data_IF_056074563813
#
_entry.id   IF_056074563813
#
_cell.length_a   1.000
_cell.length_b   1.000
_cell.length_c   1.000
_cell.angle_alpha   90.00
_cell.angle_beta   90.00
_cell.angle_gamma   90.00
#
_symmetry.space_group_name_H-M   'P 1'
#
loop_
_entity.id
_entity.type
_entity.pdbx_description
1 polymer ?
#
# COMPACT_ATOMS: atom_id res chain seq x y z
N UNK A 1 -14.77 10.30 7.33
CA UNK A 1 -13.50 10.27 7.24
C UNK A 1 -12.60 9.06 6.94
N UNK A 2 -11.34 8.99 5.97
CA UNK A 2 -11.16 7.89 5.67
C UNK A 2 -9.42 8.31 5.11
N UNK A 3 -8.32 7.38 5.22
CA UNK A 3 -7.25 7.44 5.19
C UNK A 3 -6.91 6.56 3.95
N UNK A 4 -5.68 6.53 3.21
CA UNK A 4 -5.02 5.58 1.70
C UNK A 4 -4.08 4.79 2.72
N UNK A 5 -3.40 3.82 2.40
CA UNK A 5 -2.42 3.23 2.61
C UNK A 5 -1.25 4.27 2.42
N UNK A 6 -1.59 4.65 1.71
CA UNK A 6 -0.18 5.80 0.82
C UNK A 6 -0.10 6.61 1.62
N UNK A 7 -1.14 7.99 2.03
CA UNK A 7 -1.32 8.75 3.51
C UNK A 7 -0.47 8.07 4.60
N UNK A 8 -1.05 6.86 5.26
CA UNK A 8 -0.70 6.55 6.46
C UNK A 8 1.11 6.02 6.64
N UNK A 9 1.63 5.87 5.49
CA UNK A 9 2.44 5.60 5.29
C UNK A 9 3.83 6.70 5.17
N UNK A 10 3.39 7.75 3.97
CA UNK A 10 3.58 8.97 3.99
C UNK A 10 3.75 9.78 5.58
N UNK A 11 2.88 9.84 6.28
CA UNK A 11 3.11 10.19 7.15
C UNK A 11 3.98 9.37 8.37
N UNK A 12 3.77 8.58 8.11
CA UNK A 12 4.36 7.08 9.22
C UNK A 12 6.20 7.39 8.56
N UNK A 13 6.78 7.52 7.89
CA UNK A 13 8.17 7.78 7.16
C UNK A 13 8.84 6.22 7.50
N UNK A 14 8.20 5.48 6.90
CA UNK A 14 8.88 3.67 7.41
C UNK A 14 7.55 2.57 6.72
N UNK A 15 8.29 1.56 6.61
CA UNK A 15 7.59 0.24 6.07
C UNK A 15 6.37 0.17 7.24
N UNK A 16 5.54 -0.52 6.56
CA UNK A 16 4.20 -1.54 7.62
C UNK A 16 5.23 -2.69 8.22
N UNK A 17 5.20 -2.53 9.70
CA UNK A 17 5.43 -3.88 10.26
C UNK A 17 4.62 -5.50 10.05
N UNK A 18 5.21 -6.58 10.07
CA UNK A 18 4.76 -7.74 10.14
C UNK A 18 3.39 -7.96 10.22
N UNK A 19 2.91 -7.62 11.28
CA UNK A 19 1.53 -7.52 12.18
C UNK A 19 0.51 -6.13 11.43
N UNK A 20 1.10 -5.33 11.10
CA UNK A 20 0.62 -4.43 10.83
C UNK A 20 -0.32 -5.10 9.03
N UNK A 21 1.05 -5.52 7.94
CA UNK A 21 0.51 -6.14 6.72
C UNK A 21 -0.44 -7.50 7.04
N UNK A 22 -0.13 -8.51 7.94
CA UNK A 22 -1.17 -9.47 8.72
C UNK A 22 -2.40 -8.95 8.95
N UNK A 23 -2.68 -7.54 9.33
CA UNK A 23 -4.23 -7.16 9.68
C UNK A 23 -4.64 -6.22 8.25
N UNK A 24 -3.65 -5.69 7.82
CA UNK A 24 -4.21 -5.03 5.95
C UNK A 24 -4.28 -6.34 5.67
N UNK A 25 -3.99 -7.24 5.21
CA UNK A 25 -4.02 -8.25 4.55
C UNK A 25 -5.62 -9.22 4.61
N UNK A 26 -5.81 -9.19 5.74
CA UNK A 26 -6.71 -9.60 6.46
C UNK A 26 -8.24 -8.97 6.20
N UNK A 27 -7.97 -7.58 6.45
CA UNK A 27 -9.32 -6.54 6.56
C UNK A 27 -9.33 -6.40 4.95
N UNK A 28 -8.29 -6.51 4.37
CA UNK A 28 -8.58 -6.23 2.54
C UNK A 28 -9.81 -8.11 1.81
N UNK A 29 -8.81 -8.72 2.26
CA UNK A 29 -9.59 -10.02 2.12
C UNK A 29 -10.78 -10.82 2.31
N UNK A 30 -11.65 -9.89 3.54
CA UNK A 30 -12.72 -9.87 4.00
C UNK A 30 -13.27 -8.67 3.55
N UNK A 31 -13.19 -8.09 2.79
CA UNK A 31 -14.24 -6.46 1.99
C UNK A 31 -14.07 -6.88 0.69
N UNK A 32 -12.66 -8.05 0.05
CA UNK A 32 -12.51 -8.72 -1.18
C UNK A 32 -13.66 -9.58 -1.53
N UNK A 33 -13.90 -10.97 -0.34
CA UNK A 33 -15.20 -11.75 -0.08
C UNK A 33 -16.00 -11.19 -0.03
N UNK A 34 -16.55 -9.91 0.95
CA UNK A 34 -18.01 -9.15 1.05
C UNK A 34 -18.21 -8.61 -0.41
N UNK A 35 -17.19 -8.02 -1.34
CA UNK A 35 -17.40 -7.48 -2.57
C UNK A 35 -18.01 -8.62 -3.43
N UNK A 36 -17.63 -9.55 -3.83
CA UNK A 36 -17.53 -10.88 -4.92
C UNK A 36 -19.25 -11.21 -4.38
N UNK A 37 -18.85 -11.83 -2.76
CA UNK A 37 -20.70 -11.95 -2.58
C UNK A 37 -21.57 -10.80 -3.20
N UNK A 38 -21.32 -9.49 -3.03
CA UNK A 38 -22.60 -9.05 -3.57
C UNK A 38 -22.27 -8.56 -5.32
N UNK A 39 -21.78 -8.39 -5.44
CA UNK A 39 -21.52 -8.22 -7.00
C UNK A 39 -21.83 -9.28 -8.24
N UNK A 40 -21.92 -10.53 -7.52
CA UNK A 40 -22.58 -11.42 -8.16
C UNK A 40 -24.04 -11.56 -8.85
N UNK A 41 -24.61 -10.52 -8.89
CA UNK A 41 -25.88 -9.85 -9.38
C UNK A 41 -26.00 -8.73 -10.41
N UNK A 42 -25.43 -7.77 -9.98
CA UNK A 42 -25.62 -6.26 -10.55
C UNK A 42 -24.91 -5.78 -11.75
N UNK A 43 -23.05 -5.93 -11.35
CA UNK A 43 -22.79 -4.85 -12.34
C UNK A 43 -20.61 -5.88 -12.47
N UNK A 44 -20.68 -6.28 -13.31
CA UNK A 44 -19.36 -6.69 -13.37
C UNK A 44 -18.16 -5.67 -13.60
N UNK A 45 -18.62 -4.21 -14.38
CA UNK A 45 -17.76 -3.23 -14.29
C UNK A 45 -17.41 -2.94 -13.28
N UNK A 46 -18.43 -2.87 -11.73
CA UNK A 46 -17.68 -2.66 -10.86
C UNK A 46 -16.80 -2.82 -10.13
N UNK A 47 -16.24 -4.32 -10.86
CA UNK A 47 -15.16 -4.23 -10.20
C UNK A 47 -13.61 -4.56 -11.24
N UNK A 48 -13.96 -3.13 -11.83
CA UNK A 48 -12.87 -3.00 -13.00
C UNK A 48 -11.02 -2.38 -12.35
N UNK A 49 -11.49 -1.98 -10.77
CA UNK A 49 -10.15 -1.11 -10.47
C UNK A 49 -8.68 -2.07 -9.60
N UNK A 50 -7.76 -1.69 -9.44
CA UNK A 50 -6.34 -1.84 -9.02
C UNK A 50 -6.59 -1.72 -7.89
N UNK A 51 -5.78 -2.59 -7.06
CA UNK A 51 -5.87 -2.45 -5.77
C UNK A 51 -4.51 -1.75 -5.49
N UNK A 52 -4.02 -0.70 -4.97
CA UNK A 52 -3.20 -0.15 -4.90
C UNK A 52 -3.08 0.75 -3.61
N UNK A 53 -1.77 1.36 -2.95
CA UNK A 53 -1.55 2.29 -2.39
C UNK A 53 -2.46 3.12 -1.94
N UNK A 54 -2.79 4.22 -2.55
CA UNK A 54 -3.91 5.21 -2.99
C UNK A 54 -5.03 4.90 -3.19
N UNK A 55 -5.52 3.40 -3.30
CA UNK A 55 -7.18 2.83 -3.55
C UNK A 55 -7.48 2.25 -2.40
N UNK A 56 -6.65 2.04 -1.43
CA UNK A 56 -6.45 1.00 -0.40
C UNK A 56 -6.90 1.73 0.76
N UNK A 57 -8.32 2.04 1.15
CA UNK A 57 -8.61 3.37 2.37
C UNK A 57 -9.19 2.67 3.53
N UNK A 58 -8.04 3.15 4.26
CA UNK A 58 -8.50 2.84 5.87
C UNK A 58 -8.92 3.20 6.80
N UNK A 59 -10.37 2.45 7.38
CA UNK A 59 -11.53 3.10 7.77
C UNK A 59 -11.49 3.56 9.88
N UNK A 60 -11.71 4.50 10.16
CA UNK A 60 -11.84 4.59 11.83
C UNK A 60 -12.56 3.20 12.38
N UNK A 61 -13.26 2.47 11.54
CA UNK A 61 -13.50 1.41 12.43
C UNK A 61 -12.86 -0.13 12.25
N UNK A 62 -11.82 0.24 11.83
CA UNK A 62 -10.31 -0.59 11.81
C UNK A 62 -11.08 -1.98 10.55
N UNK A 63 -11.84 -1.53 9.57
CA UNK A 63 -12.23 -2.18 8.58
C UNK A 63 -11.16 -1.44 7.40
N UNK A 64 -11.38 -1.97 5.80
CA UNK A 64 -10.43 -1.25 4.81
C UNK A 64 -11.79 -0.98 3.62
N UNK A 65 -11.89 -0.24 2.60
CA UNK A 65 -12.61 -0.05 1.63
C UNK A 65 -11.41 0.10 0.39
N UNK A 66 -12.18 -0.03 -1.25
CA UNK A 66 -11.66 0.43 -1.78
C UNK A 66 -12.49 1.70 -2.79
N UNK A 67 -11.54 2.71 -3.89
CA UNK A 67 -12.12 3.74 -4.29
C UNK A 67 -11.32 3.06 -6.08
N UNK A 68 -12.08 3.78 -6.71
CA UNK A 68 -10.84 4.50 -7.92
C UNK A 68 -10.98 5.54 -8.20
N UNK A 69 -11.83 6.24 -7.40
CA UNK A 69 -12.16 7.88 -6.91
C UNK A 69 -9.97 8.68 -7.06
N UNK A 70 -9.91 9.62 -7.99
CA UNK A 70 -8.57 10.24 -7.70
C UNK A 70 -7.76 9.35 -7.97
N UNK A 71 -7.39 8.56 -8.52
CA UNK A 71 -6.47 7.71 -8.84
C UNK A 71 -5.64 7.91 -10.21
N UNK A 72 -6.37 8.94 -10.93
CA UNK A 72 -6.05 8.90 -12.74
C UNK A 72 -4.44 9.58 -12.98
N UNK A 73 -3.72 10.28 -11.75
CA UNK A 73 -2.82 11.01 -11.56
C UNK A 73 -1.65 9.93 -11.00
N UNK A 74 -1.83 8.52 -10.60
CA UNK A 74 -1.10 7.61 -10.39
C UNK A 74 -0.56 6.66 -11.50
N UNK A 75 0.21 5.63 -11.40
CA UNK A 75 1.35 5.12 -12.39
C UNK A 75 0.58 3.76 -11.47
N UNK A 76 -0.54 3.15 -12.16
CA UNK A 76 -0.89 2.28 -11.34
C UNK A 76 -0.30 0.40 -12.32
N UNK A 77 0.56 0.40 -13.12
CA UNK A 77 1.46 -0.54 -14.09
C UNK A 77 1.97 -1.36 -12.69
N UNK A 78 2.77 -1.10 -12.10
CA UNK A 78 3.70 -1.73 -10.74
C UNK A 78 2.39 -2.96 -10.34
N UNK A 79 0.83 -2.43 -9.51
CA UNK A 79 -0.35 -2.97 -9.38
C UNK A 79 -0.82 -4.02 -10.20
N UNK A 80 -1.25 -3.34 -11.26
CA UNK A 80 -2.12 -4.16 -12.52
C UNK A 80 -1.19 -5.68 -12.99
N UNK A 81 -1.84 -6.62 -12.83
CA UNK A 81 -1.59 -7.72 -12.85
C UNK A 81 -1.38 -8.11 -14.71
N UNK A 82 -0.20 -8.80 -14.70
CA UNK A 82 0.27 -9.29 -15.83
C UNK A 82 -0.86 -9.37 -17.62
N UNK A 83 -1.83 -9.95 -16.75
CA UNK A 83 -2.87 -10.45 -18.18
C UNK A 83 -3.99 -9.38 -18.23
N UNK A 84 -3.96 -8.05 -17.67
CA UNK A 84 -4.66 -7.08 -18.05
C UNK A 84 -3.61 -6.35 -18.94
N UNK A 85 -2.39 -5.73 -18.32
CA UNK A 85 -1.32 -5.55 -18.91
C UNK A 85 -1.50 -5.82 -20.56
N UNK A 86 -1.61 -6.95 -20.56
CA UNK A 86 -1.60 -7.73 -21.75
C UNK A 86 -2.80 -7.87 -22.89
N UNK A 87 -3.85 -7.37 -22.25
CA UNK A 87 -4.93 -7.21 -22.76
C UNK A 87 -5.62 -8.31 -23.14
N UNK A 88 -5.91 -9.34 -22.16
CA UNK A 88 -6.40 -10.60 -22.51
C UNK A 88 -7.28 -10.54 -21.51
N UNK A 89 -8.21 -11.33 -22.02
CA UNK A 89 -9.80 -11.10 -21.84
C UNK A 89 -9.93 -11.98 -20.90
N UNK A 90 -10.54 -11.25 -19.77
CA UNK A 90 -11.07 -12.09 -18.46
C UNK A 90 -12.73 -12.83 -18.75
N UNK A 91 -12.60 -14.17 -18.68
CA UNK A 91 -13.70 -14.89 -19.15
C UNK A 91 -14.83 -14.93 -17.65
N UNK A 92 -13.87 -15.19 -16.77
CA UNK A 92 -15.09 -15.24 -15.36
C UNK A 92 -14.54 -14.31 -14.09
N UNK A 93 -15.35 -14.37 -13.29
CA UNK A 93 -14.93 -13.65 -12.07
C UNK A 93 -14.17 -14.27 -11.06
N UNK A 94 -13.84 -15.32 -11.48
CA UNK A 94 -12.64 -16.21 -10.68
C UNK A 94 -11.13 -15.04 -11.05
N UNK A 95 -11.14 -14.53 -12.32
CA UNK A 95 -10.14 -13.99 -13.41
C UNK A 95 -9.91 -12.81 -13.30
N UNK A 96 -11.10 -11.95 -12.31
CA UNK A 96 -11.11 -10.88 -11.73
C UNK A 96 -10.90 -10.92 -10.07
N UNK A 97 -11.11 -12.22 -9.09
CA UNK A 97 -10.39 -12.35 -8.19
C UNK A 97 -9.03 -12.72 -8.02
N UNK A 98 -8.42 -13.04 -9.20
CA UNK A 98 -7.07 -13.57 -9.35
C UNK A 98 -6.24 -11.80 -10.08
N UNK A 99 -7.07 -11.05 -10.55
CA UNK A 99 -6.46 -9.40 -10.33
C UNK A 99 -6.33 -8.24 -9.71
N UNK A 100 -7.44 -8.82 -8.61
CA UNK A 100 -7.48 -8.19 -7.14
C UNK A 100 -6.29 -8.51 -5.96
N UNK A 101 -6.56 -9.74 -6.29
CA UNK A 101 -5.27 -10.90 -5.21
C UNK A 101 -4.13 -10.31 -5.82
N UNK A 102 -3.74 -10.37 -7.15
CA UNK A 102 -2.76 -9.64 -7.69
C UNK A 102 -2.11 -8.13 -6.98
N UNK A 103 -2.99 -7.67 -7.34
CA UNK A 103 -2.65 -5.81 -7.36
C UNK A 103 -2.61 -6.18 -5.46
N UNK A 104 -3.70 -6.96 -4.67
CA UNK A 104 -3.65 -6.32 -3.32
C UNK A 104 -1.80 -6.95 -2.56
N UNK A 105 -1.30 -7.91 -3.25
CA UNK A 105 0.02 -8.65 -3.17
C UNK A 105 0.89 -7.12 -3.68
N UNK A 106 0.70 -7.07 -4.68
CA UNK A 106 1.70 -5.82 -4.68
C UNK A 106 1.62 -4.36 -4.18
N UNK A 107 0.27 -4.50 -3.68
CA UNK A 107 0.10 -3.57 -2.77
C UNK A 107 1.01 -3.60 -0.98
N UNK A 108 0.86 -4.62 -0.66
CA UNK A 108 1.62 -4.87 0.27
C UNK A 108 2.55 -5.01 0.05
N UNK A 109 3.29 -5.46 -0.70
CA UNK A 109 4.86 -5.67 -0.96
C UNK A 109 5.48 -4.01 -1.09
N UNK A 110 4.87 -3.20 -1.78
CA UNK A 110 4.95 -1.73 -1.74
C UNK A 110 4.76 -0.96 -0.15
N UNK A 111 4.14 -1.54 0.64
CA UNK A 111 4.10 -1.02 2.23
C UNK A 111 4.78 -1.31 3.19
N UNK A 112 5.60 -2.90 2.53
CA UNK A 112 6.46 -3.08 3.11
C UNK A 112 8.28 -2.72 3.03
N UNK A 113 7.53 -2.56 1.81
CA UNK A 113 9.42 -2.04 1.27
C UNK A 113 9.40 -0.41 1.10
N UNK A 114 8.83 0.32 1.91
CA UNK A 114 8.39 1.81 2.02
C UNK A 114 9.38 2.43 2.50
N UNK A 115 9.86 3.03 2.34
CA UNK A 115 11.55 4.21 2.88
C UNK A 115 12.35 2.76 2.88
N UNK A 116 12.73 1.65 2.74
CA UNK A 116 13.43 0.45 2.21
C UNK A 116 14.34 0.61 1.44
N UNK A 117 15.62 0.96 2.08
CA UNK A 117 16.67 1.18 1.11
C UNK A 117 17.16 0.31 -0.01
N UNK A 118 17.29 0.88 -1.35
CA UNK A 118 17.42 -0.62 -2.13
C UNK A 118 19.00 -1.39 -2.29
N UNK A 119 19.60 -1.42 -0.80
CA UNK A 119 20.87 -2.18 -0.81
C UNK A 119 19.88 -3.02 0.32
N UNK A 120 18.82 -3.18 1.24
CA UNK A 120 18.01 -3.79 1.67
C UNK A 120 17.18 -4.59 0.98
N UNK A 121 16.88 -5.42 1.70
CA UNK A 121 16.14 -6.56 1.06
C UNK A 121 14.96 -6.64 2.04
N UNK A 122 13.86 -6.56 1.44
CA UNK A 122 12.24 -6.38 2.81
C UNK A 122 12.24 -7.36 3.83
N UNK A 123 12.10 -7.12 4.75
CA UNK A 123 12.13 -7.83 6.17
C UNK A 123 10.71 -8.72 6.25
N UNK A 124 10.40 -9.57 6.51
CA UNK A 124 8.78 -10.58 6.51
C UNK A 124 8.98 -11.97 6.81
N UNK A 125 8.55 -12.26 7.04
CA UNK A 125 8.39 -13.83 8.22
C UNK A 125 8.22 -14.62 6.91
N UNK A 126 8.47 -15.94 6.89
CA UNK A 126 8.58 -16.75 5.84
C UNK A 126 7.52 -17.51 5.22
N UNK A 127 6.08 -17.04 6.54
CA UNK A 127 4.96 -17.29 6.48
C UNK A 127 4.39 -16.39 5.52
N UNK A 128 4.26 -14.63 6.03
CA UNK A 128 3.47 -13.61 5.56
C UNK A 128 3.99 -13.83 4.20
N UNK A 129 5.70 -13.65 3.55
CA UNK A 129 6.26 -13.91 2.44
C UNK A 129 5.66 -14.98 1.38
N UNK A 130 5.64 -16.24 2.09
CA UNK A 130 5.05 -17.37 0.85
C UNK A 130 3.62 -16.91 0.65
N UNK A 131 3.00 -16.31 1.65
CA UNK A 131 1.77 -16.10 0.79
C UNK A 131 1.33 -15.02 -0.30
N UNK A 132 1.84 -14.10 0.17
CA UNK A 132 2.02 -12.24 -0.29
C UNK A 132 3.02 -13.01 -1.95
N UNK A 133 3.80 -14.16 -2.61
CA UNK A 133 4.25 -14.55 -3.56
C UNK A 133 3.49 -15.45 -4.07
N UNK A 134 2.96 -16.00 -3.40
CA UNK A 134 1.35 -16.79 -4.44
C UNK A 134 -0.06 -16.22 -4.40
N UNK A 135 0.47 -14.53 -3.81
CA UNK A 135 -0.50 -13.84 -4.17
C UNK A 135 -0.43 -13.02 -5.69
N UNK A 136 1.01 -13.01 -5.75
CA UNK A 136 1.87 -12.50 -6.87
C UNK A 136 2.24 -13.34 -8.21
N UNK A 137 1.83 -14.38 -8.21
CA UNK A 137 2.37 -15.68 -9.11
C UNK A 137 2.15 -14.43 -10.61
N UNK A 138 2.77 -14.73 -11.33
CA UNK A 138 2.67 -13.98 -12.59
C UNK A 138 1.43 -14.85 -13.67
N UNK A 139 1.29 -16.27 -13.47
CA UNK A 139 0.62 -16.92 -13.77
C UNK A 139 -0.91 -17.30 -12.77
N UNK A 140 -2.12 -16.50 -14.10
CA UNK A 140 -3.52 -16.23 -12.84
C UNK A 140 -3.76 -18.05 -12.50
N UNK A 141 -3.77 -18.83 -12.74
CA UNK A 141 -4.43 -19.65 -11.78
C UNK A 141 -3.17 -20.40 -11.00
N UNK A 142 -2.22 -20.36 -11.01
CA UNK A 142 -1.05 -20.39 -9.91
C UNK A 142 -1.47 -19.36 -8.61
N UNK A 143 -1.74 -18.13 -8.32
CA UNK A 143 -2.09 -17.58 -7.58
C UNK A 143 -3.15 -18.07 -6.74
N UNK A 144 -2.85 -17.66 -5.55
CA UNK A 144 -3.60 -17.90 -4.34
C UNK A 144 -5.29 -16.88 -4.54
N UNK A 145 -6.13 -18.01 -3.73
CA UNK A 145 -7.35 -17.57 -3.89
C UNK A 145 -8.04 -16.50 -2.46
N UNK A 146 -8.85 -15.45 -2.14
CA UNK A 146 -9.34 -14.50 -1.36
C UNK A 146 -9.88 -15.70 -0.13
N UNK A 147 -10.29 -16.71 -0.63
CA UNK A 147 -10.11 -17.75 0.72
C UNK A 147 -9.07 -18.32 1.39
N UNK A 148 -8.21 -18.47 0.42
CA UNK A 148 -6.68 -19.03 0.73
C UNK A 148 -5.89 -18.47 1.56
N UNK A 149 -5.98 -16.83 1.24
CA UNK A 149 -5.64 -15.61 2.18
C UNK A 149 -6.74 -15.66 3.47
N UNK A 150 -7.72 -15.83 3.44
CA UNK A 150 -8.47 -15.81 4.57
C UNK A 150 -8.27 -17.03 5.87
N UNK A 151 -7.92 -17.89 5.05
CA UNK A 151 -7.25 -19.02 5.81
C UNK A 151 -6.28 -19.29 6.68
N UNK A 152 -5.11 -18.83 5.72
CA UNK A 152 -3.91 -18.17 6.20
C UNK A 152 -4.06 -17.03 7.24
N UNK A 153 -4.57 -16.01 7.22
CA UNK A 153 -4.99 -15.04 7.90
C UNK A 153 -5.21 -15.84 9.19
N UNK A 154 -6.25 -16.14 9.29
CA UNK A 154 -7.12 -16.77 10.14
C UNK A 154 -5.84 -18.18 11.27
N UNK A 155 -5.46 -18.65 10.09
CA UNK A 155 -4.25 -19.25 11.10
C UNK A 155 -3.19 -18.66 11.56
N UNK A 156 -2.61 -17.78 11.34
CA UNK A 156 -1.62 -16.50 11.66
C UNK A 156 -2.56 -15.97 13.33
N UNK A 157 -3.74 -15.48 13.16
CA UNK A 157 -4.39 -14.53 14.39
C UNK A 157 -4.76 -16.03 15.32
N UNK A 158 -4.80 -17.56 15.01
CA UNK A 158 -5.19 -18.81 16.13
C UNK A 158 -3.50 -18.91 16.27
N UNK A 159 -2.58 -18.84 15.90
CA UNK A 159 -1.13 -19.18 16.41
C UNK A 159 -0.34 -18.28 16.84
N UNK A 160 -0.12 -16.65 17.00
CA UNK A 160 0.01 -15.67 17.04
C UNK A 160 -0.39 -14.96 18.58
N UNK A 161 0.02 -14.30 19.28
CA UNK A 161 -0.38 -13.59 20.22
C UNK A 161 -0.54 -11.96 19.62
N UNK A 162 -1.41 -12.31 18.53
CA UNK A 162 -1.19 -10.69 17.46
C UNK A 162 -2.41 -10.45 18.85
N UNK A 163 -2.60 -8.61 18.40
CA UNK A 163 -3.87 -7.89 18.62
C UNK A 163 -4.76 -8.46 17.17
N UNK A 164 -6.19 -7.60 17.56
CA UNK A 164 -7.47 -8.44 16.28
C UNK A 164 -6.62 -7.40 14.99
N UNK A 165 -6.97 -7.87 14.18
CA UNK A 165 -6.73 -7.12 12.52
C UNK A 165 -7.03 -5.55 12.42
N UNK A 166 -8.71 -5.25 12.95
CA UNK A 166 -9.01 -4.28 12.54
C UNK A 166 -8.40 -3.15 13.96
N UNK A 167 -7.53 -3.55 15.10
CA UNK A 167 -6.79 -2.30 15.84
C UNK A 167 -6.33 -2.20 15.31
N UNK A 168 -4.99 -2.62 14.45
CA UNK A 168 -3.73 -2.26 13.93
C UNK A 168 -3.97 -1.58 12.71
N UNK A 169 -5.32 -1.69 11.98
CA UNK A 169 -5.76 -0.88 10.79
C UNK A 169 -6.40 0.48 12.04
N UNK A 170 -6.80 0.83 12.92
CA UNK A 170 -6.95 2.04 13.58
C UNK A 170 -6.46 2.92 14.10
N UNK A 171 -4.96 1.99 14.19
CA UNK A 171 -4.10 2.68 15.01
C UNK A 171 -3.43 3.42 13.50
N UNK A 172 -2.86 3.41 12.66
CA UNK A 172 -2.77 3.22 11.21
C UNK A 172 -3.56 4.52 11.06
N UNK A 173 -5.08 4.51 11.00
CA UNK A 173 -5.54 5.85 10.74
C UNK A 173 -5.98 6.71 11.74
N UNK A 174 -5.39 6.55 13.24
CA UNK A 174 -5.17 6.77 14.25
C UNK A 174 -4.01 8.06 14.12
N UNK A 175 -2.91 7.68 13.20
CA UNK A 175 -1.44 7.86 12.99
C UNK A 175 -1.57 9.29 12.46
N UNK A 176 -2.78 9.35 11.06
CA UNK A 176 -2.97 10.37 10.57
C UNK A 176 -4.03 11.59 11.08
N UNK A 177 -5.10 10.67 11.59
CA UNK A 177 -5.39 11.51 12.60
C UNK A 177 -5.68 12.30 13.53
N UNK A 178 -5.20 11.35 14.20
CA UNK A 178 -4.38 12.21 15.46
C UNK A 178 -3.39 13.10 15.16
N UNK A 179 -2.39 13.32 14.44
CA UNK A 179 -2.24 14.43 14.16
C UNK A 179 -2.55 15.53 13.57
N UNK A 180 -3.75 15.57 13.43
CA UNK A 180 -4.98 16.67 12.91
C UNK A 180 -5.23 17.36 14.21
N UNK A 181 -5.27 16.38 15.49
CA UNK A 181 -6.05 16.83 16.89
C UNK A 181 -4.87 17.36 17.61
N UNK A 182 -3.71 17.65 17.47
CA UNK A 182 -2.81 17.65 18.05
C UNK A 182 -2.59 19.00 18.81
N UNK A 183 -2.99 19.94 18.73
CA UNK A 183 -3.49 21.73 18.86
C UNK A 183 -3.78 21.69 20.13
N UNK A 184 -4.40 20.89 21.11
CA UNK A 184 -5.34 21.14 22.46
C UNK A 184 -4.54 20.97 23.25
N UNK A 185 -3.45 20.62 23.42
CA UNK A 185 -2.97 20.39 25.24
C UNK A 185 -2.09 20.94 25.60
N UNK A 186 -0.86 22.43 25.01
CA UNK A 186 -0.15 23.09 25.30
C UNK A 186 -0.46 24.47 26.09
N UNK A 187 -1.28 24.54 26.52
CA UNK A 187 -2.02 25.76 27.27
C UNK A 187 -1.85 25.96 28.50
N UNK A 188 -0.63 26.31 28.82
CA UNK A 188 0.47 27.13 29.87
C UNK A 188 1.97 27.44 29.92
N UNK A 189 2.43 27.56 28.89
CA UNK A 189 3.46 29.26 28.87
C UNK A 189 3.64 29.93 28.13
N UNK A 190 3.65 31.11 28.10
CA UNK A 190 3.77 32.19 27.41
C UNK A 190 4.94 32.52 27.34
N UNK A 191 5.53 32.08 25.44
CA UNK A 191 7.42 32.78 24.95
C UNK A 191 6.75 32.56 23.55
N UNK A 192 6.37 34.08 23.15
CA UNK A 192 6.16 34.34 21.43
C UNK A 192 7.12 34.21 20.67
N UNK A 193 7.21 32.70 20.04
CA UNK A 193 8.12 32.38 18.76
C UNK A 193 7.43 33.36 17.19
N UNK A 194 8.75 33.78 16.76
CA UNK A 194 7.97 34.23 15.92
C UNK A 194 7.84 32.95 14.61
N UNK A 195 6.38 33.75 14.20
CA UNK A 195 5.97 33.07 12.79
C UNK A 195 6.73 32.66 11.53
N UNK A 196 6.71 31.17 11.29
CA UNK A 196 8.26 30.91 10.85
C UNK A 196 8.03 31.12 9.39
N UNK A 197 6.61 31.46 8.91
CA UNK A 197 6.12 31.78 7.62
C UNK A 197 6.73 33.19 7.61
N UNK A 198 6.69 34.18 8.33
CA UNK A 198 7.69 35.27 8.23
C UNK A 198 8.97 35.32 7.90
N UNK A 199 9.65 34.80 7.91
CA UNK A 199 11.37 34.21 8.21
C UNK A 199 11.25 34.03 6.50
N UNK A 200 10.22 33.04 6.01
CA UNK A 200 10.09 32.36 4.46
C UNK A 200 9.81 33.73 3.56
N UNK A 201 8.64 34.30 4.19
CA UNK A 201 8.12 35.39 2.88
C UNK A 201 9.96 36.83 3.41
N UNK A 202 10.72 37.07 4.05
CA UNK A 202 11.66 37.70 4.05
C UNK A 202 12.53 37.03 2.89
N UNK A 203 12.81 35.61 2.92
CA UNK A 203 13.79 34.90 1.87
C UNK A 203 13.74 34.85 0.46
N UNK A 204 12.14 35.47 0.56
CA UNK A 204 11.48 35.31 -1.07
C UNK A 204 11.48 36.77 -1.73
N UNK A 205 11.41 37.44 -0.92
CA UNK A 205 11.96 39.07 -1.30
C UNK A 205 13.07 39.90 -1.74
N UNK A 206 13.89 38.80 -2.07
CA UNK A 206 15.00 39.15 -3.00
C UNK A 206 16.32 39.83 -3.22
N UNK A 207 17.30 39.39 -2.29
CA UNK A 207 18.48 39.75 -3.15
C UNK A 207 20.22 39.08 -3.16
N UNK A 208 20.17 38.50 -4.22
CA UNK A 208 21.47 37.42 -4.57
C UNK A 208 21.03 36.65 -5.79
N UNK A 209 20.43 37.02 -6.68
CA UNK A 209 21.39 36.49 -8.04
C UNK A 209 22.73 36.76 -8.44
N UNK A 210 23.68 35.60 -9.19
CA UNK A 210 23.02 34.68 -10.18
C UNK A 210 23.66 33.44 -9.79
N UNK A 211 23.62 32.68 -10.68
CA UNK A 211 23.60 32.58 -12.77
C UNK A 211 23.24 30.88 -12.52
N UNK A 212 22.80 30.42 -13.81
CA UNK A 212 22.84 29.15 -14.86
C UNK A 212 23.22 28.33 -14.55
N UNK A 213 22.79 26.69 -14.34
CA UNK A 213 22.85 26.18 -15.96
C UNK A 213 21.84 24.79 -16.16
N UNK A 214 21.74 24.93 -17.09
CA UNK A 214 20.60 23.63 -17.91
C UNK A 214 19.89 22.31 -17.38
N UNK A 215 19.01 22.14 -18.08
CA UNK A 215 18.44 21.20 -18.45
C UNK A 215 18.87 20.37 -18.26
N UNK A 216 17.86 18.85 -18.70
CA UNK A 216 17.96 17.24 -19.19
C UNK A 216 18.05 16.18 -18.18
N UNK A 217 17.71 15.66 -17.24
CA UNK A 217 17.24 14.12 -17.41
C UNK A 217 15.43 13.96 -17.19
N UNK A 218 14.84 12.93 -17.20
CA UNK A 218 14.59 11.88 -18.10
C UNK A 218 13.70 10.91 -18.07
N UNK A 219 13.01 10.83 -18.82
CA UNK A 219 11.90 9.44 -18.96
C UNK A 219 12.77 8.20 -18.39
N UNK A 220 12.95 8.28 -16.95
CA UNK A 220 14.10 6.61 -16.15
C UNK A 220 13.17 6.47 -15.18
N UNK A 221 12.25 7.27 -15.04
CA UNK A 221 11.78 6.78 -13.28
C UNK A 221 10.31 6.13 -13.42
N UNK A 222 9.68 5.59 -14.60
CA UNK A 222 8.54 5.24 -15.08
C UNK A 222 8.87 3.20 -15.57
N UNK A 223 10.35 3.02 -15.24
CA UNK A 223 10.65 1.17 -15.48
C UNK A 223 11.22 0.55 -13.86
N UNK A 224 11.59 1.68 -12.94
CA UNK A 224 11.99 1.60 -11.98
C UNK A 224 11.44 1.55 -11.03
N UNK A 225 10.56 1.16 -10.86
CA UNK A 225 9.65 1.00 -9.93
C UNK A 225 9.19 -0.64 -9.26
N UNK A 226 8.09 -1.04 -10.59
CA UNK A 226 8.00 -2.62 -10.61
C UNK A 226 9.58 -3.45 -10.93
N UNK A 227 10.71 -2.83 -11.39
CA UNK A 227 11.66 -3.59 -11.86
C UNK A 227 12.66 -3.69 -10.38
N UNK A 228 12.65 -2.25 -9.20
CA UNK A 228 13.41 -2.27 -8.38
C UNK A 228 12.60 -3.33 -7.42
N UNK A 229 11.10 -3.30 -7.35
CA UNK A 229 10.22 -4.28 -6.32
C UNK A 229 10.47 -5.56 -6.98
N UNK A 230 10.25 -6.10 -7.99
CA UNK A 230 10.61 -7.47 -8.58
C UNK A 230 12.07 -7.78 -8.46
N UNK A 231 12.81 -7.03 -8.56
CA UNK A 231 14.66 -7.27 -7.98
C UNK A 231 14.61 -7.38 -6.82
N UNK A 232 14.01 -7.03 -5.51
CA UNK A 232 13.90 -6.79 -3.98
C UNK A 232 13.17 -8.21 -4.13
N UNK A 233 11.96 -8.20 -5.08
CA UNK A 233 11.27 -9.72 -4.68
C UNK A 233 12.23 -11.35 -5.12
N UNK A 234 13.02 -10.85 -5.92
CA UNK A 234 14.14 -11.76 -6.98
C UNK A 234 15.04 -12.17 -5.84
N UNK A 235 15.63 -10.97 -4.98
CA UNK A 235 16.92 -11.09 -3.99
C UNK A 235 15.66 -11.82 -2.35
N UNK A 236 15.13 -12.18 -2.27
CA UNK A 236 14.35 -12.48 -0.96
C UNK A 236 13.95 -13.55 -1.75
N UNK A 237 13.58 -13.84 -2.60
CA UNK A 237 13.61 -15.44 -3.15
C UNK A 237 14.66 -16.16 -3.38
N UNK A 238 15.65 -15.54 -3.66
CA UNK A 238 17.15 -16.15 -3.71
C UNK A 238 17.57 -16.01 -2.69
N UNK A 239 17.45 -15.73 -1.11
CA UNK A 239 18.05 -15.51 -0.10
C UNK A 239 17.47 -17.62 0.94
N UNK A 240 15.95 -16.98 0.05
CA UNK A 240 15.13 -18.51 0.77
C UNK A 240 15.43 -19.80 -0.11
N UNK A 241 17.14 -19.27 -1.30
CA UNK A 241 16.90 -20.57 -1.83
C UNK A 241 18.54 -21.17 -1.60
N UNK A 242 19.24 -20.46 -1.00
CA UNK A 242 20.23 -20.59 -0.54
C UNK A 242 20.41 -21.04 0.95
N UNK A 243 19.44 -21.64 1.84
CA UNK A 243 19.69 -22.17 2.88
C UNK A 243 18.93 -23.66 3.24
#
# INVERSE_FOLDING_TARGET
>A
MHVSLAEALEVRGGPLQEEELWAVLNQSAESLQELFRKVSIADPAALGFIISPWSLLLLPSGSVSFTDENISNQDLRAFTAPEVLQNQSLTSLSDVEKIHIYSLGMTLYWGADHEVPQSQPIKLGDHLNSILLGMCEDVIYARVSVRTVLDACSAHIRNSNCAPSFSYVKQLVKLVLGNLSGTDQLARNSEQKPDRSQAIRDRLRGKGLPTEFRTLVSEREECTLRSVLLEKLRKVIKSFLME
#
